data_IF_850159051211
#
_entry.id   IF_850159051211
#
_cell.length_a   1.000
_cell.length_b   1.000
_cell.length_c   1.000
_cell.angle_alpha   90.00
_cell.angle_beta   90.00
_cell.angle_gamma   90.00
#
_symmetry.space_group_name_H-M   'P 1'
#
loop_
_entity.id
_entity.type
_entity.pdbx_description
1 polymer ?
#
# COMPACT_ATOMS: atom_id res chain seq x y z
N UNK A 1 2.26 4.94 14.54
CA UNK A 1 0.50 3.79 14.45
C UNK A 1 0.79 3.63 13.02
N UNK A 2 0.98 2.82 11.97
CA UNK A 2 0.96 2.65 11.12
C UNK A 2 -0.38 1.67 10.74
N UNK A 3 -1.44 2.29 10.29
CA UNK A 3 -2.38 1.45 9.77
C UNK A 3 -2.21 0.85 7.97
N UNK A 4 -1.45 -0.45 7.99
CA UNK A 4 -0.34 -1.47 7.13
C UNK A 4 -1.79 -1.21 5.38
N UNK A 5 -2.05 -0.38 5.14
CA UNK A 5 -3.01 0.33 3.60
C UNK A 5 -1.94 -0.45 2.45
N UNK A 6 -2.46 -1.06 1.82
CA UNK A 6 -1.47 -1.71 0.76
C UNK A 6 -1.24 -0.03 -0.28
N UNK A 7 0.05 0.00 -0.23
CA UNK A 7 0.30 1.58 -1.41
C UNK A 7 0.77 0.42 -2.78
N UNK A 8 0.21 1.60 -3.70
CA UNK A 8 0.53 1.13 -5.24
C UNK A 8 2.20 1.55 -5.47
N UNK A 9 2.91 0.49 -6.09
CA UNK A 9 4.14 1.08 -6.50
C UNK A 9 4.05 1.98 -8.08
N UNK A 10 4.66 3.43 -8.00
CA UNK A 10 4.49 4.46 -9.27
C UNK A 10 5.67 4.53 -9.99
N UNK A 11 6.61 4.69 -9.10
CA UNK A 11 7.97 4.92 -9.60
C UNK A 11 8.75 4.41 -8.95
N UNK A 12 10.07 3.69 -9.69
CA UNK A 12 11.35 3.15 -8.71
C UNK A 12 12.43 3.87 -9.45
N UNK A 13 13.27 4.01 -8.18
CA UNK A 13 14.44 5.09 -8.53
C UNK A 13 15.48 3.84 -7.52
N UNK A 14 16.15 3.09 -8.24
CA UNK A 14 16.95 2.17 -7.89
C UNK A 14 16.01 1.63 -6.45
N UNK A 15 16.83 1.38 -5.08
CA UNK A 15 16.24 0.69 -3.54
C UNK A 15 15.46 1.26 -3.47
N UNK A 16 14.77 2.49 -3.85
CA UNK A 16 13.48 3.26 -3.29
C UNK A 16 12.70 3.34 -4.19
N UNK A 17 11.14 3.63 -3.57
CA UNK A 17 10.01 3.63 -4.86
C UNK A 17 9.25 4.66 -3.78
N UNK A 18 8.44 5.24 -4.95
CA UNK A 18 7.31 6.31 -4.66
C UNK A 18 6.15 5.41 -4.55
N UNK A 19 5.46 5.36 -3.44
CA UNK A 19 4.23 4.59 -3.06
C UNK A 19 2.98 5.23 -2.99
N UNK A 20 1.64 5.11 -4.07
CA UNK A 20 0.44 5.73 -3.89
C UNK A 20 -0.30 5.19 -3.01
N UNK A 21 -0.67 5.85 -2.08
CA UNK A 21 -1.75 5.09 -1.29
C UNK A 21 -3.62 5.80 -1.31
N UNK A 22 -3.84 5.97 -3.04
CA UNK A 22 -5.28 6.53 -3.09
C UNK A 22 -5.19 8.26 -3.22
N UNK A 23 -4.00 8.81 -3.84
CA UNK A 23 -3.82 10.24 -4.04
C UNK A 23 -2.82 11.11 -2.82
N UNK A 24 -1.82 10.19 -1.98
CA UNK A 24 -0.81 10.46 -1.17
C UNK A 24 0.19 9.50 -1.49
N UNK A 25 1.33 10.37 -2.10
CA UNK A 25 2.86 9.55 -2.58
C UNK A 25 3.54 9.37 -1.23
N UNK A 26 4.45 8.66 -1.31
CA UNK A 26 5.39 8.72 -0.19
C UNK A 26 6.31 7.85 -0.93
N UNK A 27 7.78 7.96 -0.60
CA UNK A 27 8.69 7.55 -0.89
C UNK A 27 9.14 5.98 0.58
N UNK A 28 9.23 4.61 0.17
CA UNK A 28 9.88 3.66 0.73
C UNK A 28 10.70 3.68 0.09
N UNK A 29 11.88 2.30 0.72
CA UNK A 29 12.61 1.89 0.28
C UNK A 29 12.52 0.03 -0.09
N UNK A 30 12.83 -0.16 -1.00
CA UNK A 30 12.22 -1.32 -1.60
C UNK A 30 13.26 -2.52 -1.43
N UNK A 31 14.29 -2.76 -0.94
CA UNK A 31 15.64 -3.02 -1.34
C UNK A 31 15.14 -4.89 -0.34
N UNK A 32 14.02 -4.65 0.15
CA UNK A 32 13.65 -6.16 0.86
C UNK A 32 12.56 -7.25 -0.30
N UNK A 33 12.68 -6.44 -1.59
CA UNK A 33 11.72 -6.87 -2.49
C UNK A 33 11.49 -6.77 -3.49
N UNK A 34 11.44 -7.69 -4.25
CA UNK A 34 11.41 -7.66 -6.15
C UNK A 34 10.50 -7.10 -6.52
N UNK A 35 9.90 -5.52 -6.66
CA UNK A 35 9.05 -5.39 -6.97
C UNK A 35 8.73 -4.46 -8.46
N UNK A 36 7.57 -4.53 -9.34
CA UNK A 36 7.36 -3.82 -10.47
C UNK A 36 6.25 -2.58 -10.32
N UNK A 37 6.86 -1.63 -10.91
CA UNK A 37 5.90 -0.24 -11.26
C UNK A 37 4.13 -1.15 -11.21
N UNK A 38 3.27 -0.35 -10.49
CA UNK A 38 1.81 -1.34 -10.85
C UNK A 38 1.79 -2.51 -9.37
N UNK A 39 2.86 -2.80 -8.90
CA UNK A 39 2.95 -3.84 -7.90
C UNK A 39 1.69 -3.50 -6.33
N UNK A 40 1.36 -4.09 -5.78
CA UNK A 40 1.25 -3.35 -4.12
C UNK A 40 1.83 -3.61 -3.30
N UNK A 41 1.96 -2.95 -2.41
CA UNK A 41 3.14 -3.54 -1.17
C UNK A 41 2.82 -2.58 0.16
N UNK A 42 2.94 -3.58 1.13
CA UNK A 42 2.67 -3.56 2.50
C UNK A 42 4.21 -2.47 2.87
N UNK A 43 4.11 -1.03 3.39
CA UNK A 43 5.02 -0.57 3.86
C UNK A 43 5.20 -0.48 5.74
N UNK A 44 6.41 -0.50 5.96
CA UNK A 44 6.22 -0.49 7.56
C UNK A 44 8.06 -0.25 7.64
N UNK A 45 7.61 1.05 8.48
CA UNK A 45 8.73 2.03 9.16
C UNK A 45 9.92 2.42 7.86
N UNK A 46 8.97 2.63 6.83
CA UNK A 46 9.81 3.20 5.71
C UNK A 46 10.30 2.51 4.52
N UNK A 47 10.23 0.75 5.12
CA UNK A 47 10.40 -0.31 3.96
C UNK A 47 9.33 -0.80 3.28
N UNK A 48 9.35 -1.64 2.15
CA UNK A 48 8.40 -2.33 1.59
C UNK A 48 8.44 -3.51 2.19
N UNK A 49 8.13 -4.53 2.67
CA UNK A 49 8.04 -5.68 3.40
C UNK A 49 7.63 -7.05 2.75
N UNK A 50 6.84 -6.70 2.06
CA UNK A 50 5.73 -7.33 1.23
C UNK A 50 5.14 -7.02 0.26
N UNK A 51 4.66 -7.98 -0.69
CA UNK A 51 4.67 -7.73 -2.49
C UNK A 51 2.80 -8.28 -2.24
N UNK A 52 1.90 -7.99 -2.40
CA UNK A 52 0.81 -8.21 -2.15
C UNK A 52 0.02 -8.65 -3.90
N UNK A 53 -0.56 -9.48 -3.66
CA UNK A 53 -1.17 -9.91 -5.68
C UNK A 53 -2.15 -8.73 -5.70
N UNK A 54 -2.48 -8.76 -6.71
CA UNK A 54 -3.14 -7.59 -7.51
C UNK A 54 -5.14 -8.39 -6.46
N UNK A 55 -5.49 -9.33 -6.23
CA UNK A 55 -6.97 -9.67 -5.88
C UNK A 55 -6.65 -9.65 -4.77
N UNK A 56 -5.73 -9.76 -3.47
CA UNK A 56 -5.79 -9.83 -2.29
C UNK A 56 -5.41 -7.95 -2.07
N UNK A 57 -4.81 -7.17 -2.41
CA UNK A 57 -4.96 -6.09 -2.80
C UNK A 57 -6.14 -5.20 -2.68
N UNK A 58 -6.91 -5.45 -4.19
CA UNK A 58 -8.16 -5.29 -4.29
C UNK A 58 -9.45 -5.20 -3.12
N UNK A 59 -9.04 -7.15 -2.52
CA UNK A 59 -10.00 -6.96 -1.61
C UNK A 59 -9.45 -6.53 -0.44
N UNK A 60 -8.15 -6.19 0.16
CA UNK A 60 -8.24 -5.86 0.97
C UNK A 60 -8.63 -3.95 1.64
N UNK A 61 -8.13 -3.39 0.05
CA UNK A 61 -8.55 -2.15 -0.25
C UNK A 61 -10.02 -1.90 -0.11
N UNK A 62 -10.90 -2.46 -0.59
CA UNK A 62 -12.53 -3.02 -0.57
C UNK A 62 -12.84 -2.86 1.01
N UNK A 63 -12.38 -3.81 1.54
CA UNK A 63 -12.75 -4.06 3.16
C UNK A 63 -12.72 -2.38 3.81
N UNK A 64 -11.10 -2.17 3.64
CA UNK A 64 -10.81 -0.31 4.40
C UNK A 64 -11.69 0.30 3.92
N UNK A 65 -12.14 0.20 2.29
CA UNK A 65 -13.11 1.19 2.55
C UNK A 65 -14.58 1.11 2.59
N UNK A 66 -15.02 0.28 2.65
CA UNK A 66 -16.35 -0.58 3.49
C UNK A 66 -16.22 -0.11 4.66
N UNK A 67 -15.14 -0.25 6.01
CA UNK A 67 -14.57 -0.43 7.45
C UNK A 67 -14.91 2.09 7.23
N UNK A 68 -14.20 2.72 6.24
CA UNK A 68 -14.06 3.86 6.51
C UNK A 68 -15.26 4.73 6.17
N UNK A 69 -16.13 3.80 5.07
CA UNK A 69 -17.33 4.01 4.40
C UNK A 69 -18.43 4.54 6.15
N UNK A 70 -19.12 5.87 5.85
CA UNK A 70 -19.53 6.32 6.77
C UNK A 70 -20.77 5.70 7.34
N UNK A 71 -21.03 4.47 7.62
CA UNK A 71 -22.20 3.80 7.80
C UNK A 71 -22.03 3.14 8.95
N UNK A 72 -21.40 3.09 9.99
CA UNK A 72 -20.55 2.29 10.86
C UNK A 72 -20.49 2.79 12.25
N UNK A 73 -20.36 3.92 12.35
CA UNK A 73 -20.24 4.99 13.59
C UNK A 73 -21.49 5.16 14.71
N UNK A 74 -22.47 4.40 13.42
CA UNK A 74 -23.87 4.10 14.57
C UNK A 74 -24.09 2.82 15.38
N UNK A 75 -23.27 3.02 16.24
CA UNK A 75 -23.50 2.02 17.53
C UNK A 75 -23.17 2.65 19.19
#
# INVERSE_FOLDING_TARGET
MCLGIPGRVVEIRGDHALIDYGGVTREANISLVDVKEGDYVIVHAGFAIEILDREEAEKTIELWKELFSSDNFKQ
#
